data_IF_701452201995
#
_entry.id   IF_701452201995
#
_cell.length_a   1.000
_cell.length_b   1.000
_cell.length_c   1.000
_cell.angle_alpha   90.00
_cell.angle_beta   90.00
_cell.angle_gamma   90.00
#
_symmetry.space_group_name_H-M   'P 1'
#
loop_
_entity.id
_entity.type
_entity.pdbx_description
1 polymer ?
#
# COMPACT_ATOMS: atom_id res chain seq x y z
N UNK A 1 9.81 18.62 -0.39
CA UNK A 1 8.85 16.89 -1.20
C UNK A 1 9.61 15.90 -0.06
N UNK A 2 8.95 14.52 0.00
CA UNK A 2 9.17 13.42 0.34
C UNK A 2 10.55 13.10 -0.74
N UNK A 3 11.47 12.88 0.05
CA UNK A 3 13.11 12.39 -0.52
C UNK A 3 12.66 11.16 -1.78
N UNK A 4 13.67 10.54 -2.16
CA UNK A 4 13.67 9.53 -3.20
C UNK A 4 13.19 8.03 -1.95
N UNK A 5 13.50 8.21 -1.04
CA UNK A 5 13.19 6.87 -0.11
C UNK A 5 11.88 7.04 0.64
N UNK A 6 11.10 7.94 0.67
CA UNK A 6 9.57 8.28 0.79
C UNK A 6 8.97 7.97 -0.04
N UNK A 7 9.30 7.92 -1.68
CA UNK A 7 8.45 7.20 -2.30
C UNK A 7 8.67 5.81 -2.46
N UNK A 8 10.24 5.45 -2.47
CA UNK A 8 10.43 3.96 -3.13
C UNK A 8 10.04 2.55 -1.62
N UNK A 9 9.83 3.16 -0.52
CA UNK A 9 9.96 2.21 0.47
C UNK A 9 8.65 2.14 0.67
N UNK A 10 7.50 3.15 1.06
CA UNK A 10 5.88 2.76 1.33
C UNK A 10 5.79 1.92 -0.25
N UNK A 11 5.79 2.42 -1.78
CA UNK A 11 5.17 1.97 -2.74
C UNK A 11 5.93 0.43 -2.97
N UNK A 12 7.30 -0.23 -2.57
CA UNK A 12 7.58 -1.26 -2.26
C UNK A 12 6.47 -2.04 -1.07
N UNK A 13 6.11 -1.41 0.12
CA UNK A 13 5.36 -1.79 0.97
C UNK A 13 3.70 -2.21 0.03
N UNK A 14 3.55 -1.31 -0.19
CA UNK A 14 1.86 -1.33 -0.92
C UNK A 14 2.15 -2.30 -1.82
N UNK A 15 3.21 -2.25 -2.96
CA UNK A 15 3.36 -3.22 -4.02
C UNK A 15 3.36 -4.66 -3.33
N UNK A 16 4.31 -5.05 -2.89
CA UNK A 16 3.74 -6.40 -2.31
C UNK A 16 3.20 -6.94 -1.31
N UNK A 17 2.07 -5.70 -0.69
CA UNK A 17 0.88 -6.18 0.16
C UNK A 17 -0.56 -6.64 -1.31
N UNK A 18 0.04 -5.50 -2.56
CA UNK A 18 -1.03 -5.97 -3.72
C UNK A 18 -0.41 -7.59 -3.76
N UNK A 19 0.47 -8.37 -4.50
CA UNK A 19 0.86 -9.17 -5.12
C UNK A 19 0.35 -10.14 -3.59
N UNK A 20 0.26 -9.92 -1.96
CA UNK A 20 0.09 -10.91 -1.77
C UNK A 20 -1.80 -11.18 -1.39
N UNK A 21 -2.65 -10.12 -1.88
CA UNK A 21 -3.91 -10.27 -2.41
C UNK A 21 -4.08 -10.95 -3.70
N UNK A 22 -3.09 -10.89 -4.48
CA UNK A 22 -3.43 -11.43 -5.61
C UNK A 22 -3.29 -13.06 -5.66
N UNK A 23 -2.39 -13.10 -4.86
CA UNK A 23 -2.36 -14.73 -4.42
C UNK A 23 -2.96 -15.01 -3.77
N UNK A 24 -3.71 -14.77 -2.81
CA UNK A 24 -4.91 -15.02 -2.02
C UNK A 24 -6.05 -15.44 -2.81
N UNK A 25 -6.38 -14.22 -3.62
CA UNK A 25 -7.65 -14.18 -4.47
C UNK A 25 -7.18 -15.37 -5.76
N UNK A 26 -6.08 -15.59 -6.17
CA UNK A 26 -5.85 -16.70 -7.14
C UNK A 26 -6.16 -17.85 -6.31
N UNK A 27 -5.80 -18.31 -5.36
CA UNK A 27 -5.92 -19.52 -4.08
C UNK A 27 -7.45 -19.72 -4.32
N UNK A 28 -8.41 -18.66 -3.61
CA UNK A 28 -9.45 -19.02 -3.63
C UNK A 28 -10.32 -18.77 -4.38
N UNK A 29 -10.13 -18.73 -6.01
CA UNK A 29 -10.10 -18.91 -7.01
C UNK A 29 -10.50 -20.15 -7.30
N UNK A 30 -8.69 -20.98 -7.19
CA UNK A 30 -8.75 -22.39 -7.71
C UNK A 30 -9.62 -22.90 -6.41
N UNK A 31 -9.22 -22.94 -5.76
CA UNK A 31 -9.97 -23.78 -4.61
C UNK A 31 -11.48 -23.89 -4.61
N UNK A 32 -12.26 -22.60 -5.47
CA UNK A 32 -13.51 -22.72 -4.71
C UNK A 32 -13.96 -22.09 -3.26
N UNK A 33 -13.22 -21.30 -2.59
CA UNK A 33 -13.33 -21.46 -0.96
C UNK A 33 -13.35 -19.68 -1.18
N UNK A 34 -14.56 -18.97 -0.91
CA UNK A 34 -14.62 -17.93 -0.50
C UNK A 34 -14.43 -17.66 0.78
N UNK A 35 -13.40 -17.47 1.14
CA UNK A 35 -12.89 -17.35 2.37
C UNK A 35 -11.73 -16.65 2.27
N UNK A 36 -11.60 -15.29 2.30
CA UNK A 36 -10.38 -14.62 2.30
C UNK A 36 -9.71 -14.70 3.69
N UNK A 37 -10.66 -15.38 4.71
CA UNK A 37 -10.12 -15.35 5.87
C UNK A 37 -10.25 -16.74 7.19
N UNK A 38 -9.65 -17.78 6.76
CA UNK A 38 -9.59 -18.80 7.19
C UNK A 38 -10.54 -18.87 8.78
N UNK A 39 -11.52 -19.29 9.76
CA UNK A 39 -11.60 -19.27 10.93
C UNK A 39 -10.18 -19.88 11.85
N UNK A 40 -10.57 -19.39 13.08
CA UNK A 40 -9.23 -19.39 13.47
C UNK A 40 -9.21 -21.16 14.10
N UNK A 41 -7.91 -21.44 14.21
CA UNK A 41 -7.58 -22.71 14.46
C UNK A 41 -7.30 -22.85 15.78
N UNK A 42 -8.07 -23.94 16.40
CA UNK A 42 -7.58 -23.57 18.02
C UNK A 42 -6.22 -23.84 18.03
N UNK A 43 -5.77 -22.93 18.65
CA UNK A 43 -4.11 -23.02 19.09
C UNK A 43 -3.83 -24.49 19.95
N UNK A 44 -2.81 -24.58 18.90
CA UNK A 44 -2.14 -26.10 18.98
C UNK A 44 -0.99 -25.59 20.45
N UNK A 45 -1.25 -26.70 21.72
CA UNK A 45 0.21 -26.56 22.82
C UNK A 45 1.35 -26.82 22.46
N UNK A 46 2.16 -26.23 21.34
CA UNK A 46 3.33 -26.44 20.98
C UNK A 46 3.59 -24.83 20.83
N UNK A 47 5.16 -24.26 20.99
CA UNK A 47 5.20 -23.02 20.89
C UNK A 47 5.77 -22.63 18.95
N UNK A 48 6.11 -23.99 19.02
CA UNK A 48 6.01 -24.06 17.03
C UNK A 48 5.28 -23.92 15.99
N UNK A 49 4.25 -24.70 16.55
CA UNK A 49 2.98 -23.92 16.24
C UNK A 49 1.95 -23.35 16.21
N UNK A 50 2.36 -22.65 17.65
CA UNK A 50 1.52 -21.32 17.60
C UNK A 50 2.18 -20.45 16.78
N UNK A 51 3.69 -20.14 16.23
CA UNK A 51 4.34 -19.45 15.76
C UNK A 51 4.04 -19.64 14.43
N UNK A 52 3.32 -20.92 13.73
CA UNK A 52 3.08 -21.52 12.48
C UNK A 52 1.41 -20.66 11.81
N UNK A 53 1.10 -20.47 13.31
CA UNK A 53 -0.50 -19.94 13.11
C UNK A 53 -0.82 -18.64 12.99
N UNK A 54 0.32 -17.86 13.51
CA UNK A 54 0.23 -16.40 13.66
C UNK A 54 -0.03 -15.76 11.92
N UNK A 55 -0.96 -14.55 12.21
CA UNK A 55 -1.36 -13.34 10.69
C UNK A 55 -0.60 -12.93 11.02
N UNK A 56 0.66 -12.76 9.96
CA UNK A 56 1.86 -11.94 9.94
C UNK A 56 1.58 -10.55 9.02
N UNK A 57 0.40 -10.58 8.60
CA UNK A 57 0.09 -9.07 8.35
C UNK A 57 0.00 -7.62 8.31
N UNK A 58 -0.12 -7.32 9.53
CA UNK A 58 -0.43 -6.77 11.05
C UNK A 58 0.93 -6.39 11.43
N UNK A 59 1.56 -7.51 11.63
CA UNK A 59 3.28 -7.67 12.02
C UNK A 59 3.98 -6.73 10.74
N UNK A 60 3.72 -7.22 9.73
CA UNK A 60 4.53 -6.29 8.76
C UNK A 60 4.13 -5.08 8.32
N UNK A 61 2.70 -4.67 8.38
CA UNK A 61 2.75 -3.26 8.31
C UNK A 61 3.47 -2.34 9.79
N UNK A 62 3.16 -2.93 10.61
CA UNK A 62 3.70 -1.75 12.27
C UNK A 62 5.12 -1.88 11.68
N UNK A 63 5.84 -3.63 11.51
CA UNK A 63 7.76 -2.97 11.65
C UNK A 63 7.75 -2.01 10.10
N UNK A 64 7.19 -1.94 8.85
CA UNK A 64 7.01 -1.13 7.72
C UNK A 64 6.97 0.65 8.51
N UNK A 65 5.91 0.73 8.88
CA UNK A 65 6.01 2.15 9.48
C UNK A 65 6.78 2.48 10.62
N UNK A 66 7.44 1.58 11.77
CA UNK A 66 8.78 2.08 12.04
C UNK A 66 10.07 2.15 11.04
N UNK A 67 10.03 1.41 10.24
CA UNK A 67 11.11 1.50 9.30
C UNK A 67 11.12 3.16 8.70
N UNK A 68 10.21 3.24 8.50
CA UNK A 68 9.44 4.66 7.13
C UNK A 68 9.49 5.67 8.34
N UNK A 69 9.08 5.70 9.39
CA UNK A 69 8.87 6.98 10.44
C UNK A 69 10.49 6.88 10.80
N UNK A 70 11.47 6.21 11.23
CA UNK A 70 12.88 6.15 11.60
C UNK A 70 13.36 6.61 10.48
N UNK A 71 13.48 6.31 8.69
CA UNK A 71 14.27 7.15 7.38
C UNK A 71 13.46 8.30 7.48
N UNK A 72 12.06 8.76 7.58
CA UNK A 72 12.08 10.18 6.88
C UNK A 72 13.01 11.11 8.76
N UNK A 73 12.26 10.71 9.87
CA UNK A 73 13.48 11.29 10.75
C UNK A 73 14.74 11.66 10.40
N UNK A 74 15.41 10.55 9.89
CA UNK A 74 17.11 10.43 9.79
C UNK A 74 16.87 11.31 8.51
N UNK A 75 16.46 11.55 7.64
CA UNK A 75 16.21 12.70 6.78
C UNK A 75 16.44 14.23 7.21
N UNK A 76 15.67 14.57 8.41
CA UNK A 76 15.68 15.65 9.25
C UNK A 76 16.78 16.42 9.48
N UNK A 77 17.48 17.15 9.13
CA UNK A 77 18.82 17.99 9.72
C UNK A 77 18.58 18.78 10.56
N UNK A 78 18.46 18.18 11.78
CA UNK A 78 18.36 19.26 13.08
C UNK A 78 17.18 18.90 13.97
N UNK A 79 16.35 19.79 14.39
CA UNK A 79 15.76 19.30 15.58
C UNK A 79 14.11 19.39 14.66
N UNK A 80 13.65 18.25 15.04
CA UNK A 80 12.29 18.16 14.13
C UNK A 80 10.95 18.87 15.02
N UNK A 81 11.38 20.48 15.06
CA UNK A 81 10.18 20.96 15.25
C UNK A 81 8.97 21.31 14.92
N UNK A 82 7.90 21.20 15.35
CA UNK A 82 6.31 21.76 14.56
C UNK A 82 6.03 22.81 14.31
N UNK A 83 6.48 24.03 14.56
CA UNK A 83 6.70 25.63 14.62
C UNK A 83 8.12 26.30 15.03
N UNK A 84 8.48 26.84 13.79
CA UNK A 84 9.41 28.01 14.03
C UNK A 84 8.88 29.14 14.57
N UNK A 85 9.52 29.79 15.52
CA UNK A 85 9.45 31.04 16.29
C UNK A 85 10.40 31.91 15.96
N UNK A 86 11.21 31.82 14.96
CA UNK A 86 12.18 32.59 14.50
C UNK A 86 11.47 33.66 13.36
N UNK A 87 12.27 34.86 14.02
CA UNK A 87 11.34 36.19 13.16
C UNK A 87 9.93 36.78 13.47
N UNK A 88 9.52 36.10 14.96
CA UNK A 88 7.87 36.55 15.45
C UNK A 88 7.05 35.67 14.33
N UNK A 89 7.30 35.17 13.36
CA UNK A 89 6.53 34.99 12.26
C UNK A 89 6.36 32.91 12.73
N UNK A 90 5.21 32.58 13.32
CA UNK A 90 4.66 31.59 13.09
C UNK A 90 4.65 30.71 12.06
N UNK A 91 5.23 30.19 11.03
CA UNK A 91 5.36 29.28 10.42
C UNK A 91 5.41 27.85 10.78
N UNK A 92 4.72 27.09 10.47
CA UNK A 92 5.06 25.53 10.38
C UNK A 92 6.33 25.10 9.70
N UNK A 93 6.59 24.50 10.08
CA UNK A 93 8.52 23.73 9.20
C UNK A 93 7.91 22.12 9.62
N UNK A 94 8.74 21.75 8.14
CA UNK A 94 8.78 20.50 7.41
C UNK A 94 7.20 19.76 7.54
N UNK A 95 6.37 20.69 6.96
CA UNK A 95 5.26 20.68 6.28
C UNK A 95 4.71 19.12 5.92
N UNK A 96 6.13 18.32 4.98
CA UNK A 96 5.73 17.30 4.28
C UNK A 96 5.89 16.34 4.79
N UNK A 97 7.04 16.43 6.16
CA UNK A 97 7.75 15.10 7.21
C UNK A 97 6.49 15.37 7.75
N UNK A 98 5.86 15.73 8.44
CA UNK A 98 4.64 15.99 9.11
C UNK A 98 3.52 15.06 8.60
N UNK A 99 3.33 15.56 7.13
CA UNK A 99 2.15 14.62 6.34
C UNK A 99 2.58 13.38 6.49
N UNK A 100 3.69 13.19 5.75
CA UNK A 100 4.31 11.73 5.40
C UNK A 100 3.92 10.83 7.47
N UNK A 101 4.79 11.24 8.58
CA UNK A 101 4.51 10.60 9.34
C UNK A 101 2.91 10.52 9.89
N UNK A 102 2.31 11.39 9.36
CA UNK A 102 0.59 11.05 9.85
C UNK A 102 0.18 10.15 9.02
N UNK A 103 0.40 9.62 7.56
CA UNK A 103 0.78 8.89 6.64
C UNK A 103 0.98 7.62 6.80
N UNK A 104 2.17 7.22 7.70
CA UNK A 104 3.00 6.16 8.31
C UNK A 104 2.34 6.05 9.57
N UNK A 105 1.60 6.49 10.21
CA UNK A 105 0.73 6.27 11.30
C UNK A 105 -0.51 5.73 11.09
N UNK A 106 -1.41 6.41 10.50
CA UNK A 106 -2.38 5.28 9.77
C UNK A 106 -2.53 4.40 9.45
N UNK A 107 -1.18 3.80 8.38
CA UNK A 107 -0.60 2.41 8.57
C UNK A 107 -0.23 1.28 9.51
N UNK A 108 0.60 2.25 11.09
CA UNK A 108 0.61 1.53 11.76
C UNK A 108 -0.40 1.05 12.67
N UNK A 109 -1.43 2.21 12.51
CA UNK A 109 -2.71 2.32 13.49
C UNK A 109 -3.47 0.46 12.59
N UNK A 110 -3.60 0.89 11.54
CA UNK A 110 -4.72 -0.36 10.57
C UNK A 110 -3.67 -1.63 10.90
N UNK A 111 -2.24 -1.65 11.20
CA UNK A 111 -1.62 -2.79 11.02
C UNK A 111 -1.63 -3.37 12.58
N UNK A 112 -1.74 -2.29 13.80
CA UNK A 112 -2.46 -3.03 14.90
C UNK A 112 -3.70 -3.26 15.43
N UNK A 113 -4.75 -2.57 14.61
CA UNK A 113 -6.12 -3.30 14.56
C UNK A 113 -5.96 -4.85 13.57
N UNK A 114 -5.35 -5.23 12.64
CA UNK A 114 -5.07 -6.56 11.74
C UNK A 114 -4.59 -7.44 13.23
N UNK A 115 -3.59 -6.86 13.83
CA UNK A 115 -2.75 -7.88 15.09
C UNK A 115 -4.31 -7.99 16.13
N UNK A 116 -4.33 -7.02 16.73
CA UNK A 116 -5.12 -7.63 17.49
C UNK A 116 -6.79 -8.18 17.16
N UNK A 117 -7.13 -8.16 15.40
CA UNK A 117 -8.24 -8.72 15.15
C UNK A 117 -8.03 -10.05 14.72
N UNK A 118 -6.97 -10.52 13.90
CA UNK A 118 -6.18 -11.86 13.70
C UNK A 118 -5.59 -12.72 14.91
N UNK A 119 -5.02 -11.82 15.74
CA UNK A 119 -3.72 -13.04 16.16
C UNK A 119 -4.36 -12.87 18.39
N UNK A 120 -4.96 -11.56 18.59
CA UNK A 120 -5.27 -11.98 20.01
C UNK A 120 -7.01 -11.89 20.15
N UNK A 121 -7.10 -11.60 19.36
CA UNK A 121 -9.03 -11.30 20.23
C UNK A 121 -9.40 -12.95 20.11
N UNK A 122 -10.28 -13.50 20.75
CA UNK A 122 -10.64 -14.80 20.96
C UNK A 122 -11.66 -15.19 19.31
N UNK A 123 -12.42 -14.30 18.91
CA UNK A 123 -13.11 -14.31 17.17
C UNK A 123 -12.65 -12.97 17.08
N UNK A 124 -11.77 -13.28 15.09
CA UNK A 124 -11.83 -12.30 14.42
C UNK A 124 -12.96 -11.40 13.74
N UNK A 125 -12.26 -10.23 13.71
CA UNK A 125 -13.23 -9.33 13.16
C UNK A 125 -12.78 -8.21 12.09
N UNK A 126 -13.25 -9.26 10.78
CA UNK A 126 -13.02 -8.86 9.62
C UNK A 126 -13.34 -7.20 9.33
N UNK A 127 -14.74 -6.90 9.52
CA UNK A 127 -15.33 -5.85 9.10
C UNK A 127 -14.27 -4.43 10.44
N UNK A 128 -13.57 -4.80 11.32
CA UNK A 128 -13.14 -4.11 11.77
C UNK A 128 -11.25 -3.76 10.83
N UNK A 129 -10.77 -4.60 10.35
CA UNK A 129 -9.61 -4.74 9.62
C UNK A 129 -9.91 -3.92 8.58
N UNK A 130 -11.13 -4.57 7.54
CA UNK A 130 -11.48 -3.53 6.56
C UNK A 130 -11.67 -2.40 6.84
N UNK A 131 -12.41 -1.85 8.04
CA UNK A 131 -12.85 -0.52 8.39
C UNK A 131 -11.69 0.39 9.02
N UNK A 132 -10.90 -0.05 9.80
CA UNK A 132 -9.12 0.39 9.81
C UNK A 132 -8.14 0.61 8.55
N UNK A 133 -8.18 0.48 7.69
CA UNK A 133 -7.95 -0.08 6.40
C UNK A 133 -8.64 0.96 5.50
N UNK A 134 -10.40 0.83 5.23
CA UNK A 134 -11.08 2.24 4.65
C UNK A 134 -10.84 3.45 4.98
N UNK A 135 -10.33 3.62 6.35
CA UNK A 135 -10.59 4.59 7.26
C UNK A 135 -8.96 5.61 6.63
N UNK A 136 -7.99 4.64 6.89
CA UNK A 136 -6.75 4.67 6.38
C UNK A 136 -6.85 5.57 5.17
N UNK A 137 -7.11 4.86 4.18
CA UNK A 137 -7.13 5.19 2.52
C UNK A 137 -7.62 6.68 2.81
N UNK A 138 -8.92 6.68 3.66
CA UNK A 138 -9.32 8.27 3.63
C UNK A 138 -8.67 9.33 4.45
N UNK A 139 -7.87 8.90 5.21
CA UNK A 139 -6.59 9.81 6.01
C UNK A 139 -6.03 10.07 4.91
N UNK A 140 -5.36 9.56 4.22
CA UNK A 140 -3.90 9.11 3.11
C UNK A 140 -4.77 10.35 1.96
N UNK A 141 -5.96 9.78 1.74
CA UNK A 141 -6.53 10.87 0.58
C UNK A 141 -6.84 12.64 0.97
N UNK A 142 -6.96 12.82 2.09
CA UNK A 142 -6.89 14.22 3.00
C UNK A 142 -6.27 14.69 2.49
N UNK A 143 -4.49 14.28 3.22
CA UNK A 143 -3.21 14.45 3.26
C UNK A 143 -3.28 14.81 1.62
N UNK A 144 -3.34 14.11 0.66
CA UNK A 144 -3.07 14.63 -0.92
C UNK A 144 -2.94 15.83 -1.13
N UNK A 145 -4.58 16.86 -0.89
CA UNK A 145 -5.05 17.56 -1.20
C UNK A 145 -4.32 18.59 -0.88
N UNK A 146 -3.49 18.67 0.68
CA UNK A 146 -2.80 19.75 0.87
C UNK A 146 -1.19 19.41 0.47
N UNK A 147 -0.78 18.41 0.15
CA UNK A 147 0.34 17.72 -0.01
C UNK A 147 0.78 18.11 -1.80
N UNK A 148 -0.49 17.96 -2.78
CA UNK A 148 0.05 18.96 -3.99
C UNK A 148 -0.32 20.18 -4.33
N UNK A 149 -0.43 20.74 -3.16
CA UNK A 149 -0.67 22.83 -3.20
C UNK A 149 0.74 23.17 -4.12
N UNK A 150 1.80 22.63 -3.57
CA UNK A 150 3.30 23.54 -3.90
C UNK A 150 3.79 22.68 -5.14
N UNK A 151 2.82 21.53 -5.58
CA UNK A 151 3.50 20.54 -6.87
C UNK A 151 3.35 21.62 -7.78
N UNK A 152 3.92 21.34 -9.00
CA UNK A 152 3.80 21.82 -10.88
C UNK A 152 4.36 20.79 -11.83
N UNK A 153 3.70 20.62 -12.96
CA UNK A 153 4.55 19.80 -13.61
C UNK A 153 3.99 18.34 -13.46
N UNK A 154 5.74 18.15 -13.34
CA UNK A 154 5.98 16.32 -13.81
C UNK A 154 5.19 16.09 -12.26
N UNK A 155 5.66 16.66 -10.94
CA UNK A 155 5.20 16.58 -10.24
C UNK A 155 3.73 16.13 -9.59
N UNK A 156 3.49 17.43 -9.87
CA UNK A 156 1.59 17.71 -10.20
C UNK A 156 0.92 16.34 -10.56
N UNK A 157 1.42 16.50 -11.94
CA UNK A 157 0.45 15.05 -12.69
C UNK A 157 0.60 13.93 -12.58
N UNK A 158 1.84 13.42 -11.54
CA UNK A 158 2.07 12.13 -10.99
C UNK A 158 1.45 11.66 -9.97
N UNK A 159 1.16 13.34 -8.98
CA UNK A 159 0.49 12.80 -7.52
C UNK A 159 -0.97 12.66 -8.24
N UNK A 160 -1.41 13.34 -8.93
CA UNK A 160 -3.11 13.48 -9.25
C UNK A 160 -3.53 12.01 -9.87
N UNK A 161 -2.41 11.72 -10.33
CA UNK A 161 -2.63 9.67 -10.90
C UNK A 161 -2.39 8.64 -9.41
N UNK A 162 -1.83 9.33 -8.77
CA UNK A 162 -1.56 8.32 -7.31
C UNK A 162 -3.13 8.35 -6.67
N UNK A 163 -3.41 9.94 -6.43
CA UNK A 163 -4.72 10.69 -6.22
C UNK A 163 -5.96 9.59 -6.21
N UNK A 164 -5.89 9.49 -8.23
CA UNK A 164 -7.45 8.59 -8.74
C UNK A 164 -7.14 7.18 -7.79
N UNK A 165 -6.00 6.34 -7.71
CA UNK A 165 -5.69 5.47 -7.71
C UNK A 165 -6.28 4.82 -6.05
N UNK A 166 -5.76 6.24 -5.05
CA UNK A 166 -6.04 5.91 -3.68
C UNK A 166 -7.63 6.00 -3.58
N UNK A 167 -8.26 7.25 -4.16
CA UNK A 167 -9.77 7.10 -4.40
C UNK A 167 -10.44 5.90 -4.44
N UNK A 168 -9.91 5.68 -5.77
CA UNK A 168 -10.63 4.00 -6.32
C UNK A 168 -10.03 3.25 -4.96
N UNK A 169 -9.47 2.81 -4.17
CA UNK A 169 -9.18 1.65 -3.29
C UNK A 169 -9.79 2.26 -2.18
N UNK A 170 -9.90 3.44 -1.85
CA UNK A 170 -11.15 3.71 -1.00
C UNK A 170 -12.49 3.13 -1.20
N UNK A 171 -12.62 3.64 -2.61
CA UNK A 171 -14.24 3.33 -2.86
C UNK A 171 -14.39 1.69 -2.52
N UNK A 172 -13.15 1.04 -3.26
CA UNK A 172 -13.54 -0.45 -3.22
C UNK A 172 -13.67 -1.07 -1.98
N UNK A 173 -12.39 -0.15 -1.07
CA UNK A 173 -12.63 -0.80 0.31
C UNK A 173 -13.89 -0.50 1.57
N UNK A 174 -14.62 0.76 1.01
CA UNK A 174 -15.82 1.00 1.25
C UNK A 174 -17.07 0.06 1.12
N UNK A 175 -16.84 -0.68 -0.10
CA UNK A 175 -17.52 -1.39 -1.05
C UNK A 175 -17.83 -2.85 -0.37
N UNK A 176 -16.14 -3.04 -0.04
CA UNK A 176 -15.97 -4.26 1.03
C UNK A 176 -16.77 -4.35 1.76
N UNK A 177 -16.93 -3.39 2.60
CA UNK A 177 -17.55 -3.81 4.07
C UNK A 177 -19.25 -4.00 3.82
N UNK A 178 -19.83 -3.57 2.47
CA UNK A 178 -20.97 -3.65 2.71
C UNK A 178 -21.14 -5.25 1.86
N UNK A 179 -19.72 -5.67 1.07
CA UNK A 179 -19.81 -6.95 0.24
C UNK A 179 -18.55 -7.84 0.39
N UNK A 180 -18.47 -8.21 1.73
CA UNK A 180 -17.11 -8.49 2.30
C UNK A 180 -16.65 -9.85 1.56
N UNK A 181 -17.58 -10.81 1.07
CA UNK A 181 -17.16 -11.67 -0.07
C UNK A 181 -17.55 -11.94 -0.97
N UNK A 182 -17.31 -11.24 -1.73
CA UNK A 182 -17.55 -10.38 -3.08
C UNK A 182 -15.73 -10.39 -4.16
N UNK A 183 -15.45 -11.77 -4.66
CA UNK A 183 -14.27 -12.15 -5.27
C UNK A 183 -13.84 -10.71 -6.25
N UNK A 184 -14.82 -10.30 -6.73
CA UNK A 184 -14.82 -8.90 -7.52
C UNK A 184 -13.78 -7.62 -6.81
N UNK A 185 -14.41 -7.44 -5.93
CA UNK A 185 -13.79 -6.33 -4.82
C UNK A 185 -12.55 -6.98 -4.63
N UNK A 186 -12.14 -7.95 -4.10
CA UNK A 186 -10.68 -8.61 -4.11
C UNK A 186 -9.96 -8.32 -5.11
N UNK A 187 -10.26 -8.86 -6.43
CA UNK A 187 -9.38 -8.48 -7.75
C UNK A 187 -9.50 -6.91 -7.93
N UNK A 188 -10.04 -6.01 -8.31
CA UNK A 188 -10.18 -5.20 -7.94
C UNK A 188 -8.77 -4.23 -6.93
N UNK A 189 -9.20 -4.68 -5.70
CA UNK A 189 -8.54 -4.27 -4.80
C UNK A 189 -6.82 -4.50 -4.38
N UNK A 190 -6.74 -6.05 -4.99
CA UNK A 190 -5.38 -6.15 -5.70
C UNK A 190 -4.41 -5.81 -6.45
N UNK A 191 -5.02 -5.58 -7.70
CA UNK A 191 -4.66 -4.78 -9.02
C UNK A 191 -4.40 -3.23 -8.49
N UNK A 192 -5.20 -2.44 -7.55
CA UNK A 192 -5.65 -1.36 -7.57
C UNK A 192 -3.94 -1.03 -6.21
N UNK A 193 -3.96 -1.75 -5.61
CA UNK A 193 -2.66 -1.83 -5.03
C UNK A 193 -1.68 -2.38 -5.48
N UNK A 194 -1.48 -2.95 -6.69
CA UNK A 194 -0.25 -2.94 -7.07
C UNK A 194 0.08 -1.89 -7.64
N UNK A 195 -0.68 -1.25 -8.25
CA UNK A 195 -0.94 0.16 -9.27
C UNK A 195 -0.32 0.96 -8.43
N UNK A 196 -0.82 0.99 -7.28
CA UNK A 196 -0.51 2.61 -5.96
C UNK A 196 1.09 2.13 -6.38
N UNK A 197 1.49 0.96 -5.61
CA UNK A 197 2.99 0.65 -4.75
C UNK A 197 3.71 0.70 -6.46
N UNK A 198 3.60 0.45 -7.70
CA UNK A 198 4.06 0.67 -8.60
C UNK A 198 4.29 1.86 -8.94
N UNK A 199 3.31 3.01 -8.67
CA UNK A 199 3.57 4.04 -9.13
C UNK A 199 3.65 4.84 -8.64
N UNK A 200 4.01 4.85 -7.29
CA UNK A 200 4.93 5.14 -6.06
C UNK A 200 6.04 5.30 -6.06
N UNK A 201 6.91 3.96 -6.80
CA UNK A 201 8.15 3.92 -7.08
C UNK A 201 8.82 4.22 -8.32
N UNK A 202 7.56 4.82 -9.39
CA UNK A 202 7.80 5.35 -10.65
C UNK A 202 7.90 6.67 -10.61
N UNK A 203 7.29 7.46 -9.23
CA UNK A 203 6.93 8.58 -8.82
C UNK A 203 9.22 9.23 -8.37
N UNK A 204 9.12 7.75 -7.42
CA UNK A 204 10.33 8.45 -6.82
C UNK A 204 11.57 8.22 -7.87
N UNK A 205 11.43 7.21 -8.61
CA UNK A 205 12.89 7.44 -9.95
C UNK A 205 12.46 8.43 -10.79
N UNK A 206 11.20 8.49 -11.33
CA UNK A 206 11.33 9.50 -12.11
C UNK A 206 11.30 11.36 -11.55
N UNK A 207 11.30 11.91 -10.80
CA UNK A 207 11.68 13.04 -9.04
C UNK A 207 13.15 13.19 -8.79
N UNK A 208 13.78 11.97 -8.53
CA UNK A 208 14.61 11.98 -7.83
C UNK A 208 15.80 11.32 -8.34
N UNK A 209 15.42 10.00 -9.33
CA UNK A 209 16.90 8.78 -9.67
C UNK A 209 16.62 8.74 -11.21
N UNK A 210 16.20 9.12 -12.10
CA UNK A 210 15.71 8.63 -13.29
C UNK A 210 16.46 7.44 -13.86
N UNK A 211 15.99 6.67 -14.59
CA UNK A 211 16.87 5.66 -14.73
C UNK A 211 17.50 5.64 -16.15
N UNK A 212 16.82 6.79 -16.76
CA UNK A 212 17.40 7.21 -18.15
C UNK A 212 18.53 8.12 -18.31
N UNK A 213 18.94 8.23 -16.50
CA UNK A 213 19.82 9.13 -16.24
C UNK A 213 19.49 10.97 -16.36
N UNK A 214 18.24 10.62 -17.95
CA UNK A 214 17.72 12.26 -17.48
C UNK A 214 16.56 12.66 -16.93
N UNK A 215 16.94 14.61 -16.29
CA UNK A 215 16.07 14.53 -15.27
C UNK A 215 14.93 14.81 -16.04
N UNK A 216 13.15 14.66 -15.15
CA UNK A 216 11.87 15.07 -15.78
C UNK A 216 12.26 16.80 -15.17
N UNK A 217 11.32 17.31 -16.34
CA UNK A 217 11.26 18.91 -16.27
C UNK A 217 9.72 19.13 -15.57
N UNK A 218 9.13 20.10 -14.91
CA UNK A 218 8.12 20.53 -14.62
C UNK A 218 7.36 21.38 -15.85
N UNK A 219 8.78 21.53 -16.79
CA UNK A 219 7.99 22.88 -17.34
C UNK A 219 8.29 21.93 -18.85
N UNK A 220 8.51 21.02 -18.94
CA UNK A 220 8.63 20.70 -20.12
C UNK A 220 7.38 19.17 -20.31
N UNK A 221 6.62 19.99 -21.40
CA UNK A 221 4.81 19.33 -22.12
C UNK A 221 5.56 17.93 -22.42
N UNK A 222 6.69 17.32 -22.91
CA UNK A 222 6.98 15.99 -23.22
C UNK A 222 6.81 15.34 -22.03
N UNK A 223 7.91 16.21 -20.74
CA UNK A 223 7.55 15.05 -20.12
C UNK A 223 6.31 15.01 -19.15
N UNK A 224 5.78 15.97 -19.05
CA UNK A 224 4.42 15.83 -18.48
C UNK A 224 3.04 14.76 -19.59
N UNK A 225 3.25 14.70 -20.82
CA UNK A 225 2.75 13.82 -21.51
C UNK A 225 3.04 12.26 -21.15
N UNK A 226 4.37 11.96 -21.12
CA UNK A 226 4.78 10.91 -20.66
C UNK A 226 4.66 10.01 -19.47
N UNK A 227 4.39 10.97 -18.39
CA UNK A 227 3.60 10.90 -17.35
C UNK A 227 2.53 9.68 -17.29
N UNK A 228 1.66 10.47 -17.54
CA UNK A 228 0.45 9.79 -18.13
C UNK A 228 0.62 8.57 -19.04
N UNK A 229 1.12 8.05 -20.37
CA UNK A 229 1.73 7.50 -20.75
C UNK A 229 2.06 6.20 -20.24
N UNK A 230 3.33 6.26 -19.31
CA UNK A 230 3.53 5.16 -18.16
C UNK A 230 3.05 4.94 -17.22
N UNK A 231 1.78 5.75 -16.43
CA UNK A 231 0.89 5.12 -15.83
C UNK A 231 -0.06 4.35 -16.67
N UNK A 232 -0.61 4.29 -17.61
CA UNK A 232 -0.80 3.29 -18.49
C UNK A 232 -0.69 2.13 -18.79
N UNK A 233 0.75 2.50 -19.30
CA UNK A 233 1.78 0.98 -19.02
C UNK A 233 2.00 0.52 -17.91
N UNK A 234 1.93 0.81 -16.68
CA UNK A 234 1.36 0.13 -14.89
C UNK A 234 0.41 -0.45 -15.02
N UNK A 235 -0.87 -0.04 -15.51
CA UNK A 235 -2.15 -0.40 -15.35
C UNK A 235 -2.03 -1.91 -16.31
N UNK A 236 -1.96 -1.72 -17.54
CA UNK A 236 -1.40 -2.43 -18.63
C UNK A 236 -0.83 -3.88 -17.94
N UNK A 237 0.62 -3.52 -17.85
CA UNK A 237 1.09 -4.73 -17.07
C UNK A 237 1.05 -5.42 -15.92
N UNK A 238 0.33 -4.52 -14.94
CA UNK A 238 0.22 -4.99 -13.69
C UNK A 238 -1.23 -5.88 -13.85
N UNK A 239 -2.43 -5.78 -14.64
CA UNK A 239 -3.44 -6.60 -15.10
C UNK A 239 -3.00 -7.46 -15.89
N UNK A 240 -2.17 -7.60 -16.64
CA UNK A 240 -1.54 -8.86 -17.04
C UNK A 240 -0.52 -9.68 -15.94
N UNK A 241 -0.06 -8.95 -15.41
CA UNK A 241 0.85 -9.84 -14.02
C UNK A 241 -0.48 -10.52 -12.98
N UNK A 242 -1.40 -9.83 -13.13
CA UNK A 242 -2.22 -10.75 -12.16
C UNK A 242 -3.24 -12.04 -13.06
N UNK A 243 -3.19 -11.52 -14.14
CA UNK A 243 -3.11 -13.29 -15.13
C UNK A 243 -2.03 -13.97 -15.16
N UNK A 244 -1.20 -13.60 -14.95
CA UNK A 244 -0.02 -14.59 -14.66
C UNK A 244 0.18 -15.34 -13.76
N UNK A 245 -0.14 -14.37 -12.43
CA UNK A 245 -0.03 -14.86 -11.27
C UNK A 245 -1.28 -16.24 -10.91
N UNK A 246 -2.35 -15.53 -11.61
CA UNK A 246 -3.29 -16.83 -11.44
C UNK A 246 -3.28 -18.00 -12.09
N UNK A 247 -2.61 -17.83 -13.69
CA UNK A 247 -2.33 -18.71 -13.94
C UNK A 247 -0.97 -19.88 -13.89
N UNK A 248 0.07 -19.36 -13.07
CA UNK A 248 1.14 -19.91 -12.29
C UNK A 248 0.67 -20.93 -11.44
N UNK A 249 -0.67 -20.02 -10.49
CA UNK A 249 -1.06 -20.60 -9.60
C UNK A 249 -1.64 -21.68 -9.60
N UNK A 250 -2.14 -21.92 -10.66
CA UNK A 250 -3.43 -22.49 -11.11
C UNK A 250 -2.28 -24.28 -11.49
N UNK A 251 -1.40 -23.90 -12.54
CA UNK A 251 -0.93 -24.92 -12.69
C UNK A 251 0.29 -25.19 -11.14
N UNK A 252 0.22 -24.55 -10.66
CA UNK A 252 1.37 -25.01 -9.64
C UNK A 252 0.41 -25.70 -8.60
N UNK A 253 -0.71 -25.98 -8.22
CA UNK A 253 -1.99 -26.32 -7.77
C UNK A 253 -2.92 -27.78 -7.98
N UNK A 254 -2.39 -27.66 -9.23
CA UNK A 254 -2.65 -29.14 -10.04
C UNK A 254 -1.79 -29.88 -9.97
N UNK A 255 -0.67 -29.57 -10.57
CA UNK A 255 0.52 -30.57 -10.96
C UNK A 255 1.70 -30.63 -9.63
N UNK A 256 1.10 -30.02 -8.59
CA UNK A 256 2.74 -30.02 -7.37
C UNK A 256 1.37 -30.11 -6.05
N UNK A 257 0.46 -29.58 -5.95
CA UNK A 257 -0.33 -29.52 -4.36
C UNK A 257 -1.04 -30.69 -4.89
N UNK A 258 -1.83 -31.18 -5.29
CA UNK A 258 -2.41 -32.50 -5.47
C UNK A 258 -1.33 -34.14 -5.38
N UNK A 259 -0.35 -34.12 -5.57
CA UNK A 259 0.94 -35.18 -5.41
C UNK A 259 0.77 -34.92 -4.16
N UNK A 260 0.36 -34.39 -3.26
CA UNK A 260 0.65 -34.06 -1.82
C UNK A 260 -0.51 -34.37 -0.71
N UNK A 261 -1.55 -34.96 -1.15
CA UNK A 261 -2.57 -35.37 -0.80
C UNK A 261 -3.06 -36.97 -1.25
N UNK A 262 -2.10 -38.01 -1.67
CA UNK A 262 -2.34 -39.23 -2.58
C UNK A 262 -1.58 -39.91 -1.82
#
# INVERSE_FOLDING_TARGET
MGGFQGHLFPGLSIFFYGLYHARLISKALICNRPVQYPPHRPWSQGRWARLRQIHYVGLVKILSSFILVAQELHSVQGQFVLISKIFHQRSFIYDKQWQHLTFYATFFLSGCVDVVSQNVLPQRAPALEQGAQALSMFLILTLMVSHVEDAEGVELYSHILFIQVLFLLLLVGIAELWAPNSLRFWAMKALLYMIAGSWMIQIGFMLFKPISGHKWMDDDKNDILFVTTFFCWHVISLAMLMIWIYGFSFWWYHYFADAQIR
#
